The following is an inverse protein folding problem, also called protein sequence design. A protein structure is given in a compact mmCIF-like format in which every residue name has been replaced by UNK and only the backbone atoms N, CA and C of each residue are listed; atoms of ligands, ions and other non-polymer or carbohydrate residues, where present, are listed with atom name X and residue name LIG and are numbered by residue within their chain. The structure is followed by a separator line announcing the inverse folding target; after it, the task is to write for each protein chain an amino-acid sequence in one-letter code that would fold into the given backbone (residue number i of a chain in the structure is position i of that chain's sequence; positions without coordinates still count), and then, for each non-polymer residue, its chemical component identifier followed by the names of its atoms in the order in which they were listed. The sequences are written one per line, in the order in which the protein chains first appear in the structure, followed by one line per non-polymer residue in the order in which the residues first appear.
data_IF_271764620675
#
_entry.id   IF_271764620675
#
_cell.length_a   1.000
_cell.length_b   1.000
_cell.length_c   1.000
_cell.angle_alpha   90.00
_cell.angle_beta   90.00
_cell.angle_gamma   90.00
#
_symmetry.space_group_name_H-M   'P 1'
#
loop_
_entity.id
_entity.type
_entity.pdbx_description
1 polymer ?
#
# COMPACT_ATOMS: atom_id res chain seq x y z
N UNK A 1 4.98 -16.23 19.49
CA UNK A 1 5.90 -15.73 18.96
C UNK A 1 5.87 -14.45 18.03
N UNK A 2 6.81 -13.64 18.71
CA UNK A 2 7.02 -12.01 18.00
C UNK A 2 7.44 -12.27 16.53
N UNK A 3 6.10 -11.35 16.30
CA UNK A 3 6.40 -11.08 14.73
C UNK A 3 7.52 -10.10 14.80
N UNK A 4 8.13 -10.44 13.12
CA UNK A 4 9.48 -9.76 13.22
C UNK A 4 9.08 -8.49 11.89
N UNK A 5 9.38 -7.15 12.39
CA UNK A 5 9.08 -6.08 11.12
C UNK A 5 8.67 -6.61 9.86
N UNK A 6 9.44 -7.06 9.60
CA UNK A 6 9.59 -7.74 8.24
C UNK A 6 8.13 -8.66 7.61
N UNK A 7 8.16 -9.57 8.75
CA UNK A 7 6.95 -10.10 8.87
C UNK A 7 5.59 -9.42 8.36
N UNK A 8 5.15 -8.35 9.23
CA UNK A 8 4.66 -7.28 8.93
C UNK A 8 4.23 -6.14 8.06
N UNK A 9 5.44 -5.99 7.56
CA UNK A 9 5.65 -5.34 6.33
C UNK A 9 5.30 -6.38 5.10
N UNK A 10 5.36 -7.64 5.00
CA UNK A 10 5.17 -8.29 4.19
C UNK A 10 3.14 -8.96 3.80
N UNK A 11 2.66 -8.43 4.94
CA UNK A 11 1.63 -8.47 5.69
C UNK A 11 1.11 -7.73 4.92
N UNK A 12 1.45 -6.53 5.19
CA UNK A 12 0.59 -4.90 4.62
C UNK A 12 1.22 -5.01 3.28
N UNK A 13 2.07 -5.19 2.38
CA UNK A 13 2.11 -6.20 1.03
C UNK A 13 0.87 -6.50 0.50
N UNK A 14 0.65 -7.77 1.10
CA UNK A 14 -0.38 -8.27 0.70
C UNK A 14 -1.64 -7.46 0.53
N UNK A 15 -2.25 -6.88 1.75
CA UNK A 15 -3.04 -5.90 1.67
C UNK A 15 -2.97 -5.04 0.76
N UNK A 16 -2.09 -4.59 0.43
CA UNK A 16 -2.04 -3.49 -0.71
C UNK A 16 -2.15 -4.04 -1.94
N UNK A 17 -1.63 -5.39 -2.53
CA UNK A 17 -1.86 -5.88 -3.39
C UNK A 17 -3.65 -6.03 -3.78
N UNK A 18 -4.12 -6.25 -2.51
CA UNK A 18 -5.97 -6.42 -2.87
C UNK A 18 -6.46 -5.48 -3.71
N UNK A 19 -6.02 -4.66 -2.85
CA UNK A 19 -6.54 -2.72 -2.55
C UNK A 19 -6.31 -2.46 -4.42
N UNK A 20 -5.18 -2.49 -4.62
CA UNK A 20 -4.58 -2.47 -5.91
C UNK A 20 -5.66 -3.01 -6.91
N UNK A 21 -5.47 -4.56 -6.51
CA UNK A 21 -6.32 -5.33 -7.61
C UNK A 21 -7.75 -5.00 -7.40
N UNK A 22 -8.20 -5.04 -6.44
CA UNK A 22 -9.80 -4.71 -6.46
C UNK A 22 -10.37 -3.10 -7.26
N UNK A 23 -9.26 -2.52 -7.08
CA UNK A 23 -9.40 -1.11 -8.26
C UNK A 23 -9.34 -1.42 -9.66
N UNK A 24 -7.88 -2.26 -10.18
CA UNK A 24 -8.18 -3.15 -11.54
C UNK A 24 -9.11 -3.97 -11.59
N UNK A 25 -9.98 -4.40 -10.82
CA UNK A 25 -11.20 -5.38 -11.28
C UNK A 25 -12.22 -4.35 -11.86
N UNK A 26 -12.27 -2.71 -10.91
CA UNK A 26 -13.83 -2.37 -10.86
C UNK A 26 -13.11 -1.27 -12.01
N UNK A 27 -12.23 -0.72 -12.55
CA UNK A 27 -11.60 0.13 -13.72
C UNK A 27 -11.50 -0.95 -14.86
N UNK A 28 -11.26 -2.39 -14.96
CA UNK A 28 -11.21 -3.48 -16.28
C UNK A 28 -9.36 -3.08 -16.92
N UNK A 29 -8.91 -2.66 -16.17
CA UNK A 29 -7.70 -2.32 -16.45
C UNK A 29 -6.64 -2.72 -15.43
N UNK A 30 -5.54 -3.31 -15.76
CA UNK A 30 -3.86 -2.59 -14.70
C UNK A 30 -3.34 -1.58 -14.57
N UNK A 31 -2.91 -1.18 -13.51
CA UNK A 31 -2.67 -0.31 -12.70
C UNK A 31 -0.97 -0.13 -12.56
N UNK A 32 -0.70 0.26 -13.54
CA UNK A 32 1.20 -0.12 -14.14
C UNK A 32 2.05 1.18 -12.59
N UNK A 33 1.29 1.97 -12.45
CA UNK A 33 2.02 3.09 -11.52
C UNK A 33 2.20 2.63 -9.90
N UNK A 34 0.85 2.35 -9.88
CA UNK A 34 0.81 1.48 -8.46
C UNK A 34 1.62 0.36 -8.27
N UNK A 35 1.38 -0.74 -9.36
CA UNK A 35 2.02 -2.11 -9.16
C UNK A 35 3.90 -2.30 -9.42
N UNK A 36 3.81 -1.40 -9.95
CA UNK A 36 5.63 -0.78 -9.76
C UNK A 36 5.53 -0.20 -8.73
N UNK A 37 4.85 0.99 -7.96
CA UNK A 37 5.94 1.24 -6.73
C UNK A 37 5.20 0.17 -5.84
N UNK A 38 4.04 -0.63 -5.27
CA UNK A 38 4.32 -1.60 -4.77
C UNK A 38 5.50 -2.87 -4.90
N UNK A 39 5.73 -3.25 -6.04
CA UNK A 39 6.96 -3.69 -6.54
C UNK A 39 8.01 -3.35 -5.82
N UNK A 40 8.68 -2.39 -6.08
CA UNK A 40 9.84 -1.50 -5.29
C UNK A 40 9.61 -1.64 -3.61
N UNK A 41 8.49 -1.77 -3.21
CA UNK A 41 8.10 -1.72 -1.13
C UNK A 41 8.43 -3.46 -1.63
N UNK A 42 7.95 -4.16 -2.13
CA UNK A 42 8.37 -5.72 -1.76
C UNK A 42 10.15 -5.60 -1.83
N UNK A 43 10.62 -5.28 -2.54
CA UNK A 43 11.84 -5.23 -2.55
C UNK A 43 13.34 -4.61 -1.70
N UNK A 44 12.49 -3.60 -0.46
CA UNK A 44 12.18 -2.48 0.41
C UNK A 44 12.29 -3.07 1.80
N UNK A 45 11.29 -4.77 1.79
CA UNK A 45 10.78 -4.78 3.28
C UNK A 45 11.54 -4.73 4.31
N UNK A 46 13.38 -4.97 4.06
CA UNK A 46 14.08 -5.15 5.19
C UNK A 46 14.40 -3.31 5.71
N UNK A 47 14.27 -2.61 4.86
CA UNK A 47 14.92 -1.09 5.35
C UNK A 47 13.37 -0.41 5.60
N UNK A 48 13.05 -0.04 6.66
CA UNK A 48 11.56 0.51 7.09
C UNK A 48 11.36 1.74 6.42
N UNK A 49 12.55 2.74 5.96
CA UNK A 49 12.12 4.34 5.57
C UNK A 49 11.65 3.67 3.91
N UNK A 50 12.92 3.23 3.33
CA UNK A 50 12.36 2.87 1.72
C UNK A 50 10.89 2.40 1.69
N UNK A 51 10.87 0.87 1.99
CA UNK A 51 9.40 0.31 2.32
C UNK A 51 8.10 1.14 2.70
N UNK A 52 8.35 2.17 3.71
CA UNK A 52 7.48 2.90 3.70
C UNK A 52 7.38 4.00 2.42
N UNK A 53 8.17 4.49 2.28
CA UNK A 53 8.17 5.74 1.00
C UNK A 53 7.48 5.19 -0.29
N UNK A 54 7.39 4.03 -0.63
CA UNK A 54 7.34 2.88 -1.35
C UNK A 54 5.81 2.52 -1.40
N UNK A 55 5.51 2.20 -0.28
CA UNK A 55 3.89 1.83 0.31
C UNK A 55 3.17 3.62 0.12
N UNK A 56 3.48 4.22 0.22
CA UNK A 56 2.72 5.35 0.62
C UNK A 56 2.85 5.82 -0.14
N UNK A 57 4.03 6.07 -1.96
CA UNK A 57 3.65 5.94 -2.92
C UNK A 57 2.09 5.19 -3.67
N UNK A 58 2.51 3.85 -3.26
CA UNK A 58 1.59 3.20 -4.01
C UNK A 58 0.32 3.45 -3.72
N UNK A 59 -0.05 3.07 -2.78
CA UNK A 59 -1.68 3.67 -2.26
C UNK A 59 -1.77 4.93 -2.24
N UNK A 60 -1.25 5.74 -2.49
CA UNK A 60 -1.48 7.49 -2.20
C UNK A 60 -1.79 7.41 -4.35
N UNK A 61 -1.17 6.66 -4.87
CA UNK A 61 -1.89 6.80 -6.27
C UNK A 61 -2.87 5.77 -6.56
N UNK A 62 -3.17 4.70 -5.84
CA UNK A 62 -4.46 3.87 -5.95
C UNK A 62 -5.07 5.04 -5.62
N UNK A 63 -5.42 5.30 -4.45
CA UNK A 63 -6.47 6.45 -3.75
C UNK A 63 -6.71 7.66 -4.52
N UNK A 64 -5.59 8.09 -4.99
CA UNK A 64 -6.38 9.13 -5.99
C UNK A 64 -6.75 8.91 -7.22
N UNK A 65 -6.46 7.33 -7.68
CA UNK A 65 -7.23 6.80 -9.04
C UNK A 65 -8.84 5.95 -8.58
N UNK A 66 -9.20 5.68 -7.31
CA UNK A 66 -9.62 5.51 -7.07
C UNK A 66 -10.78 6.57 -6.36
N UNK A 67 -10.61 7.76 -6.33
CA UNK A 67 -11.32 8.92 -5.93
C UNK A 67 -11.98 9.64 -7.45
N UNK A 68 -10.73 9.56 -8.37
CA UNK A 68 -11.15 10.27 -10.21
C UNK A 68 -12.13 9.15 -10.31
N UNK A 69 -12.35 8.06 -9.99
CA UNK A 69 -13.18 6.98 -10.43
C UNK A 69 -14.49 6.59 -9.58
N UNK A 70 -14.47 7.45 -8.63
CA UNK A 70 -15.81 7.06 -7.80
C UNK A 70 -15.85 5.79 -7.17
N UNK A 71 -14.70 5.10 -6.93
CA UNK A 71 -14.39 4.49 -5.85
C UNK A 71 -14.20 4.39 -4.75
N UNK A 72 -15.21 4.98 -3.77
CA UNK A 72 -15.17 5.44 -2.53
C UNK A 72 -14.75 4.62 -1.57
N UNK A 73 -15.52 3.15 -1.85
CA UNK A 73 -14.34 1.89 -0.40
C UNK A 73 -12.83 1.71 -0.90
N UNK A 74 -12.68 1.89 -1.87
CA UNK A 74 -11.02 1.17 -2.40
C UNK A 74 -10.22 2.84 -2.39
N UNK A 75 -10.62 3.51 -1.98
CA UNK A 75 -10.33 5.31 -1.80
C UNK A 75 -9.95 5.39 -0.38
N UNK A 76 -10.60 4.47 0.37
CA UNK A 76 -11.42 4.79 1.60
C UNK A 76 -10.47 3.51 2.47
N UNK A 77 -9.46 2.01 1.76
CA UNK A 77 -8.96 1.16 2.21
C UNK A 77 -7.57 1.72 2.04
N UNK A 78 -7.38 2.26 0.71
CA UNK A 78 -5.92 2.54 0.27
C UNK A 78 -5.60 3.53 1.46
N UNK A 79 -6.10 4.64 1.69
CA UNK A 79 -5.90 6.11 2.76
C UNK A 79 -5.77 5.36 4.09
N UNK A 80 -6.57 4.54 4.81
CA UNK A 80 -6.72 4.01 6.01
C UNK A 80 -5.05 2.88 6.11
N UNK A 81 -4.14 2.03 4.86
CA UNK A 81 -3.50 1.64 4.97
C UNK A 81 -2.12 2.54 4.94
N UNK A 82 -2.62 3.27 4.25
CA UNK A 82 -1.11 4.75 4.51
C UNK A 82 -0.95 5.23 5.85
N UNK A 83 -2.70 5.15 6.45
CA UNK A 83 -2.40 6.16 8.40
C UNK A 83 -1.99 4.71 9.03
N UNK A 84 -1.90 3.67 8.78
CA UNK A 84 -1.75 2.55 9.86
C UNK A 84 -0.51 2.75 9.65
N UNK A 85 0.85 2.85 8.70
CA UNK A 85 2.29 2.54 8.44
C UNK A 85 2.62 4.13 8.46
N UNK A 86 1.81 5.27 9.05
CA UNK A 86 2.32 6.52 9.82
C UNK A 86 2.14 6.33 11.55
N UNK A 87 1.42 5.66 11.54
CA UNK A 87 1.22 5.02 12.97
C UNK A 87 2.13 4.64 13.67
N UNK A 88 2.39 3.21 13.03
CA UNK A 88 3.48 2.46 13.24
C UNK A 88 4.99 2.83 12.96
N UNK A 89 5.19 4.14 12.17
CA UNK A 89 6.70 5.01 12.51
C UNK A 89 6.35 5.49 13.77
N UNK A 90 5.71 5.85 14.21
CA UNK A 90 5.19 7.16 15.47
C UNK A 90 5.65 6.06 17.09
N UNK A 91 5.72 4.59 16.22
CA UNK A 91 5.71 3.89 17.81
C UNK A 91 6.72 2.91 17.54
N UNK A 92 8.20 3.11 16.58
CA UNK A 92 8.95 2.76 16.13
C UNK A 92 10.52 3.58 16.80
N UNK A 93 10.15 4.78 16.78
CA UNK A 93 10.73 5.84 17.49
C UNK A 93 10.80 5.92 18.75
#
# INVERSE_FOLDING_TARGET
MQQTNASVRVQKLDEAKEIIAELEEQKGMELGGPRGALFRAGGAVNSGQAYRGHMEKAMGQTAGLAIEGGYDDVASKAAQLIADLQESQSNDD
#
